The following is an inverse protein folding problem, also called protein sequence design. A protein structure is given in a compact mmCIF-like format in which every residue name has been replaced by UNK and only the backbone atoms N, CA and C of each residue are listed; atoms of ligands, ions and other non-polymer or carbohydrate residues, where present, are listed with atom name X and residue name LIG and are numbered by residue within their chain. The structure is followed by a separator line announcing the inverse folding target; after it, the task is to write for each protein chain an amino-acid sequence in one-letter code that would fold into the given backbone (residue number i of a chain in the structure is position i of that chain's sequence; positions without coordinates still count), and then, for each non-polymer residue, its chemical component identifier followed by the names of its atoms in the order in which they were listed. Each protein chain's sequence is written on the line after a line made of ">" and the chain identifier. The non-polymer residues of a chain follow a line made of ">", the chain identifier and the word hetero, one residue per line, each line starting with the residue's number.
data_IF_388900424034
#
_entry.id   IF_388900424034
#
_cell.length_a   1.000
_cell.length_b   1.000
_cell.length_c   1.000
_cell.angle_alpha   90.00
_cell.angle_beta   90.00
_cell.angle_gamma   90.00
#
_symmetry.space_group_name_H-M   'P 1'
#
loop_
_entity.id
_entity.type
_entity.pdbx_description
1 polymer ?
#
# COMPACT_ATOMS: atom_id res chain seq x y z
N UNK A 1 -23.37 56.30 10.01
CA UNK A 1 -23.21 55.11 10.20
C UNK A 1 -22.18 54.46 10.61
N UNK A 2 -20.92 56.04 10.45
CA UNK A 2 -19.46 55.85 10.99
C UNK A 2 -19.39 56.40 12.12
N UNK A 3 -19.96 57.11 13.23
CA UNK A 3 -19.84 57.85 13.72
C UNK A 3 -20.19 56.70 15.35
N UNK A 4 -20.77 55.78 14.99
CA UNK A 4 -21.58 54.59 15.76
C UNK A 4 -20.73 53.46 16.56
N UNK A 5 -19.87 53.57 15.38
CA UNK A 5 -18.37 52.27 15.30
C UNK A 5 -17.45 52.91 16.34
N UNK A 6 -17.06 54.09 16.45
CA UNK A 6 -16.02 54.72 16.74
C UNK A 6 -16.23 54.48 18.14
N UNK A 7 -17.36 54.80 18.38
CA UNK A 7 -17.42 55.11 20.14
C UNK A 7 -18.01 53.82 20.60
N UNK A 8 -17.87 52.69 20.31
CA UNK A 8 -17.62 50.85 20.72
C UNK A 8 -16.50 50.60 20.93
N UNK A 9 -15.13 51.23 19.58
CA UNK A 9 -13.54 50.83 20.38
C UNK A 9 -13.12 51.02 21.25
N UNK A 10 -13.58 52.66 21.24
CA UNK A 10 -13.29 53.72 22.66
C UNK A 10 -13.74 53.03 23.80
N UNK A 11 -15.18 52.29 24.08
CA UNK A 11 -15.43 51.95 25.11
C UNK A 11 -14.54 50.58 25.66
N UNK A 12 -14.50 50.03 24.49
CA UNK A 12 -13.56 48.56 25.25
C UNK A 12 -12.21 48.54 25.53
N UNK A 13 -11.50 49.88 25.13
CA UNK A 13 -10.07 49.77 25.51
C UNK A 13 -9.99 50.44 26.60
N UNK A 14 -11.29 51.06 27.30
CA UNK A 14 -10.83 51.93 29.06
C UNK A 14 -11.26 50.59 29.62
N UNK A 15 -12.15 49.69 29.55
CA UNK A 15 -12.54 48.77 30.59
C UNK A 15 -11.69 47.59 30.78
N UNK A 16 -10.35 47.43 29.54
CA UNK A 16 -9.39 46.72 29.57
C UNK A 16 -7.41 47.04 30.60
N UNK A 17 -7.70 48.38 31.14
CA UNK A 17 -7.16 49.23 31.55
C UNK A 17 -6.96 48.91 33.27
N UNK A 18 -7.91 48.82 33.62
CA UNK A 18 -8.52 48.75 34.94
C UNK A 18 -8.92 47.57 34.95
N UNK A 19 -8.74 46.24 34.94
CA UNK A 19 -8.64 44.68 35.55
C UNK A 19 -7.76 44.77 35.99
N UNK A 20 -6.81 44.78 37.15
CA UNK A 20 -5.57 44.28 37.45
C UNK A 20 -5.66 42.97 38.71
N UNK A 21 -5.96 41.50 38.07
CA UNK A 21 -6.08 40.80 39.08
C UNK A 21 -4.89 40.57 40.12
N UNK A 22 -5.49 40.99 41.20
CA UNK A 22 -4.74 40.31 42.33
C UNK A 22 -3.69 39.01 42.37
N UNK A 23 -2.62 38.37 41.91
CA UNK A 23 -1.84 37.43 42.07
C UNK A 23 -2.01 36.65 43.71
N UNK A 24 -2.98 36.20 43.91
CA UNK A 24 -2.73 35.22 45.10
C UNK A 24 -2.10 34.21 45.10
N UNK A 25 -1.62 33.93 46.10
CA UNK A 25 -0.38 32.72 46.01
C UNK A 25 -1.16 31.62 45.31
N UNK A 26 -0.94 31.21 44.07
CA UNK A 26 -0.79 29.95 43.29
C UNK A 26 -0.68 28.76 44.09
N UNK A 27 -1.59 28.16 44.74
CA UNK A 27 -0.80 26.86 45.22
C UNK A 27 -0.56 25.81 44.44
N UNK A 28 0.50 25.25 43.97
CA UNK A 28 1.40 24.69 42.95
C UNK A 28 0.71 23.20 43.62
N UNK A 29 -0.80 22.79 43.05
CA UNK A 29 -0.82 21.68 43.34
C UNK A 29 -0.25 20.65 41.99
N UNK A 30 0.75 20.08 43.05
CA UNK A 30 1.51 18.85 42.70
C UNK A 30 0.37 17.18 42.51
N UNK A 31 0.43 17.25 41.06
CA UNK A 31 -0.88 16.16 40.60
C UNK A 31 0.33 15.29 40.91
N UNK A 32 -0.59 14.15 41.40
CA UNK A 32 1.30 12.90 41.47
C UNK A 32 1.39 12.10 40.51
N UNK A 33 2.65 11.89 40.39
CA UNK A 33 2.95 11.18 39.08
C UNK A 33 2.22 10.17 38.56
N UNK A 34 1.69 10.40 37.58
CA UNK A 34 1.16 9.20 36.61
C UNK A 34 2.15 8.19 36.25
N UNK A 35 1.43 7.45 37.93
CA UNK A 35 2.70 6.05 37.60
C UNK A 35 2.41 5.25 36.28
N UNK A 36 3.30 5.11 35.08
CA UNK A 36 3.29 4.53 33.94
C UNK A 36 2.51 2.98 33.82
N UNK A 37 1.40 3.46 33.69
CA UNK A 37 1.08 1.68 33.74
C UNK A 37 1.51 1.10 33.10
N UNK A 38 1.92 -0.49 33.78
CA UNK A 38 2.62 -1.36 32.41
C UNK A 38 2.34 -1.29 31.24
N UNK A 39 2.45 -1.51 29.84
CA UNK A 39 1.68 -1.43 28.70
C UNK A 39 1.82 -3.12 28.66
N UNK A 40 0.44 -3.40 28.53
CA UNK A 40 -0.03 -4.64 27.93
C UNK A 40 1.08 -4.99 27.02
N UNK A 41 1.62 -6.79 27.32
CA UNK A 41 2.73 -7.62 26.83
C UNK A 41 2.29 -7.44 25.74
N UNK A 42 3.10 -7.28 24.65
CA UNK A 42 2.76 -7.44 23.19
C UNK A 42 2.32 -9.01 23.26
N UNK A 43 1.45 -9.48 22.31
CA UNK A 43 0.75 -10.80 22.33
C UNK A 43 1.77 -11.83 21.45
N UNK A 44 1.74 -12.39 21.77
CA UNK A 44 3.09 -13.68 21.58
C UNK A 44 3.23 -14.24 19.85
N UNK A 45 3.87 -13.93 19.29
CA UNK A 45 3.66 -13.97 17.61
C UNK A 45 2.74 -15.32 17.08
N UNK A 46 2.80 -15.94 17.65
CA UNK A 46 2.16 -17.77 18.09
C UNK A 46 0.60 -17.30 18.08
N UNK A 47 -0.05 -16.58 19.07
CA UNK A 47 -1.12 -16.14 19.32
C UNK A 47 -1.52 -15.27 18.18
N UNK A 48 -0.52 -14.36 17.75
CA UNK A 48 -1.36 -13.35 16.55
C UNK A 48 -1.59 -14.19 15.59
N UNK A 49 -0.74 -14.98 14.98
CA UNK A 49 -1.04 -15.73 13.82
C UNK A 49 -2.07 -16.95 13.85
N UNK A 50 -2.17 -16.90 15.27
CA UNK A 50 -3.40 -17.97 15.81
C UNK A 50 -4.69 -17.13 15.45
N UNK A 51 -4.88 -15.87 15.61
CA UNK A 51 -5.83 -14.88 15.55
C UNK A 51 -6.41 -14.66 14.59
N UNK A 52 -5.38 -14.25 14.15
CA UNK A 52 -5.66 -14.13 12.21
C UNK A 52 -5.70 -15.13 11.71
N UNK A 53 -5.83 -16.19 11.60
CA UNK A 53 -6.16 -17.62 11.16
C UNK A 53 -7.88 -17.32 11.46
N UNK A 54 -8.11 -17.50 12.94
CA UNK A 54 -9.59 -17.56 13.52
C UNK A 54 -10.40 -16.67 12.37
N UNK A 55 -9.73 -15.13 12.59
CA UNK A 55 -10.26 -13.83 11.64
C UNK A 55 -10.58 -14.51 10.08
N UNK A 56 -9.65 -15.21 9.31
CA UNK A 56 -9.37 -15.50 7.82
C UNK A 56 -11.14 -17.17 8.11
N UNK A 57 -10.72 -17.31 8.49
CA UNK A 57 -11.72 -18.57 8.71
C UNK A 57 -13.32 -17.84 9.49
N UNK A 58 -13.75 -17.13 10.22
CA UNK A 58 -14.73 -15.83 10.34
C UNK A 58 -14.99 -15.10 9.02
N UNK A 59 -14.27 -14.70 8.43
CA UNK A 59 -14.59 -14.23 6.88
C UNK A 59 -15.11 -15.22 5.41
N UNK A 60 -14.35 -16.15 5.44
CA UNK A 60 -14.47 -17.30 4.85
C UNK A 60 -16.20 -17.57 4.94
N UNK A 61 -16.48 -17.59 5.91
CA UNK A 61 -17.89 -18.24 6.58
C UNK A 61 -18.76 -16.92 5.84
N UNK A 62 -18.70 -15.84 6.05
CA UNK A 62 -19.46 -14.82 5.76
C UNK A 62 -19.46 -14.48 4.59
N UNK A 63 -18.72 -14.55 3.81
CA UNK A 63 -17.73 -14.25 2.39
C UNK A 63 -17.94 -15.38 1.39
N UNK A 64 -18.85 -16.10 1.11
CA UNK A 64 -18.21 -17.34 -0.24
C UNK A 64 -17.00 -16.67 -0.97
N UNK A 65 -16.19 -17.48 -1.31
CA UNK A 65 -15.33 -17.59 -2.21
C UNK A 65 -14.73 -18.48 -2.07
N UNK A 66 -13.73 -18.99 -3.13
CA UNK A 66 -12.18 -18.78 -3.14
C UNK A 66 -11.06 -18.24 -2.37
N UNK A 67 -10.39 -18.27 -1.09
CA UNK A 67 -9.41 -17.63 -1.17
C UNK A 67 -7.79 -17.50 -1.25
N UNK A 68 -7.46 -16.93 -1.72
CA UNK A 68 -5.73 -16.97 -1.62
C UNK A 68 -5.22 -15.66 -0.57
N UNK A 69 -4.38 -16.13 -0.03
CA UNK A 69 -4.29 -15.30 1.52
C UNK A 69 -2.47 -15.35 1.72
N UNK A 70 -2.10 -14.53 1.89
CA UNK A 70 -0.58 -14.09 2.40
C UNK A 70 -0.25 -12.95 2.97
N UNK A 71 -0.04 -13.37 4.38
CA UNK A 71 0.30 -12.14 5.40
C UNK A 71 1.40 -11.96 5.26
N UNK A 72 2.81 -11.70 5.40
CA UNK A 72 3.90 -11.43 5.56
C UNK A 72 4.45 -10.42 6.29
N UNK A 73 5.14 -10.36 8.07
CA UNK A 73 5.46 -9.60 8.19
C UNK A 73 7.34 -9.63 9.05
N UNK A 74 8.19 -8.74 8.00
CA UNK A 74 9.19 -9.01 7.95
C UNK A 74 10.05 -8.64 9.61
N UNK A 75 9.37 -7.55 10.06
CA UNK A 75 10.08 -7.95 11.69
C UNK A 75 10.11 -8.45 12.57
N UNK A 76 8.89 -9.65 12.45
CA UNK A 76 8.93 -10.98 12.86
C UNK A 76 9.25 -12.45 12.58
N UNK A 77 9.66 -11.66 11.05
CA UNK A 77 10.30 -13.14 10.04
C UNK A 77 9.10 -14.21 9.82
N UNK A 78 8.14 -13.42 10.41
CA UNK A 78 7.05 -14.42 10.13
C UNK A 78 5.85 -14.21 8.99
N UNK A 79 5.21 -15.42 8.32
CA UNK A 79 4.25 -15.65 7.41
C UNK A 79 3.25 -16.24 7.74
N UNK A 80 1.60 -15.65 7.61
CA UNK A 80 0.96 -16.59 7.82
C UNK A 80 0.17 -16.90 6.19
N UNK A 81 -0.20 -18.26 5.54
CA UNK A 81 -0.79 -18.08 4.43
C UNK A 81 -1.88 -19.56 4.61
N UNK A 82 -2.88 -19.10 3.29
CA UNK A 82 -3.70 -19.47 3.14
C UNK A 82 -4.11 -19.72 1.70
N UNK A 83 -3.82 -20.97 1.26
CA UNK A 83 -3.77 -21.34 -0.31
C UNK A 83 -2.63 -20.31 -1.16
N UNK A 84 -1.62 -20.18 -0.85
CA UNK A 84 -0.70 -19.74 -0.79
C UNK A 84 -0.10 -19.86 -2.31
N UNK A 85 -0.24 -21.42 -2.65
CA UNK A 85 0.27 -21.95 -4.18
C UNK A 85 -0.60 -22.05 -5.10
N UNK A 86 -1.94 -21.93 -4.76
CA UNK A 86 -3.25 -21.76 -5.91
C UNK A 86 -3.15 -20.96 -6.84
N UNK A 87 -2.85 -20.96 -8.00
CA UNK A 87 -3.19 -20.37 -9.10
C UNK A 87 -4.42 -19.54 -8.76
N UNK A 88 -4.62 -18.21 -9.11
CA UNK A 88 -5.89 -17.55 -9.66
C UNK A 88 -5.50 -16.82 -10.63
N UNK A 89 -6.86 -16.56 -11.36
CA UNK A 89 -6.20 -14.94 -12.46
C UNK A 89 -5.85 -14.14 -12.20
N UNK A 90 -4.66 -13.66 -12.42
CA UNK A 90 -3.44 -12.08 -12.12
C UNK A 90 -4.52 -10.94 -12.47
N UNK A 91 -5.52 -11.10 -13.47
CA UNK A 91 -5.65 -9.57 -13.52
C UNK A 91 -4.62 -8.83 -13.63
N UNK A 92 -5.48 -7.48 -13.33
CA UNK A 92 -4.15 -6.65 -12.80
C UNK A 92 -2.84 -6.51 -12.22
N UNK A 93 -2.85 -7.32 -11.07
CA UNK A 93 -1.80 -7.88 -10.20
C UNK A 93 -0.73 -8.18 -11.69
N UNK A 94 -0.81 -8.20 -12.80
CA UNK A 94 0.12 -8.63 -14.01
C UNK A 94 0.91 -7.17 -14.07
N UNK A 95 0.71 -5.85 -13.49
CA UNK A 95 1.17 -5.11 -13.49
C UNK A 95 2.35 -4.70 -12.74
N UNK A 96 2.49 -5.58 -11.44
CA UNK A 96 3.35 -5.36 -10.80
C UNK A 96 5.27 -5.59 -11.60
N UNK A 97 5.11 -6.91 -12.09
CA UNK A 97 6.31 -7.22 -12.20
C UNK A 97 6.71 -6.31 -13.80
N UNK A 98 5.97 -5.40 -14.65
CA UNK A 98 6.27 -4.57 -15.46
C UNK A 98 6.95 -3.45 -15.00
N UNK A 99 6.17 -3.05 -13.62
CA UNK A 99 6.65 -1.67 -12.80
C UNK A 99 8.18 -2.15 -12.74
N UNK A 100 8.44 -3.77 -11.91
CA UNK A 100 9.29 -4.01 -11.02
C UNK A 100 10.78 -4.14 -12.43
N UNK A 101 10.10 -4.42 -13.52
CA UNK A 101 10.89 -4.97 -15.05
C UNK A 101 11.67 -3.23 -15.34
N UNK A 102 10.59 -2.38 -15.51
CA UNK A 102 10.84 -1.35 -15.88
C UNK A 102 11.87 -0.58 -14.87
N UNK A 103 11.93 -0.27 -13.57
CA UNK A 103 12.63 0.16 -12.30
C UNK A 103 14.23 -0.56 -12.53
N UNK A 104 14.23 -1.77 -12.81
CA UNK A 104 15.01 -2.58 -12.62
C UNK A 104 15.76 -2.55 -13.62
N UNK A 105 15.67 -2.30 -14.98
CA UNK A 105 16.15 -2.06 -15.77
C UNK A 105 16.83 -0.62 -16.34
N UNK A 106 16.07 0.56 -15.79
CA UNK A 106 16.68 2.30 -14.49
C UNK A 106 17.63 1.96 -13.94
N UNK A 107 17.99 1.13 -13.27
CA UNK A 107 18.95 0.70 -11.91
C UNK A 107 19.88 0.33 -13.02
N UNK A 108 20.01 -0.83 -13.92
CA UNK A 108 20.73 -1.35 -14.79
C UNK A 108 21.83 0.28 -15.39
N UNK A 109 21.13 1.65 -15.68
CA UNK A 109 21.19 2.35 -17.29
C UNK A 109 21.16 1.47 -18.23
N UNK A 110 20.01 0.50 -18.31
CA UNK A 110 19.49 0.22 -19.32
C UNK A 110 18.50 1.14 -20.30
N UNK A 111 17.78 1.98 -19.24
CA UNK A 111 16.21 2.44 -19.51
C UNK A 111 16.60 3.78 -18.72
N UNK A 112 16.25 5.05 -18.98
CA UNK A 112 16.27 6.14 -19.01
C UNK A 112 14.42 6.61 -18.56
N UNK A 113 14.32 6.47 -17.43
CA UNK A 113 12.68 7.16 -16.75
C UNK A 113 11.96 8.27 -17.85
N UNK A 114 12.61 8.75 -18.14
CA UNK A 114 12.28 10.19 -18.59
C UNK A 114 12.50 10.39 -20.74
N UNK A 115 12.89 8.81 -20.89
CA UNK A 115 12.77 8.86 -21.79
C UNK A 115 11.17 8.65 -22.87
N UNK A 116 11.09 8.84 -23.80
CA UNK A 116 9.56 8.90 -24.44
C UNK A 116 9.19 7.80 -25.17
N UNK A 117 7.63 7.89 -25.04
CA UNK A 117 7.24 6.44 -25.57
C UNK A 117 6.27 7.30 -26.04
N UNK A 118 6.16 6.21 -27.24
CA UNK A 118 4.31 6.99 -28.81
C UNK A 118 3.46 5.62 -28.39
N UNK A 119 2.02 6.16 -27.79
CA UNK A 119 1.15 5.35 -27.97
C UNK A 119 0.61 4.77 -29.81
N UNK A 120 0.78 3.65 -30.20
CA UNK A 120 0.63 2.78 -30.72
C UNK A 120 -0.74 2.20 -31.38
N UNK A 121 -1.66 2.23 -32.25
CA UNK A 121 -3.00 1.71 -32.62
C UNK A 121 -3.20 0.44 -31.65
N UNK A 122 -1.83 -0.39 -31.76
CA UNK A 122 -1.89 -1.83 -31.45
C UNK A 122 -1.74 -2.14 -29.74
N UNK A 123 -1.99 -0.33 -28.94
CA UNK A 123 -1.78 -0.32 -27.57
C UNK A 123 -2.48 -0.12 -26.68
N UNK A 124 -3.57 0.08 -27.77
CA UNK A 124 -4.83 1.04 -27.83
C UNK A 124 -6.04 -0.18 -26.91
N UNK A 125 -6.13 -0.34 -25.61
CA UNK A 125 -7.27 -1.12 -24.89
C UNK A 125 -8.74 -0.16 -24.19
N UNK A 126 -9.81 -0.42 -25.01
CA UNK A 126 -10.28 0.51 -24.88
C UNK A 126 -12.12 -0.58 -23.68
N UNK A 127 -10.94 -1.13 -23.13
CA UNK A 127 -11.73 -2.06 -22.28
C UNK A 127 -11.01 -1.99 -20.51
N UNK A 128 -11.60 -2.39 -19.68
CA UNK A 128 -11.43 -2.08 -18.76
C UNK A 128 -11.17 -0.89 -17.94
N UNK A 129 -9.95 -1.19 -17.45
CA UNK A 129 -9.51 0.62 -16.80
C UNK A 129 -8.43 0.82 -17.20
N UNK A 130 -8.53 2.87 -16.95
CA UNK A 130 -7.19 3.11 -17.35
C UNK A 130 -8.20 4.46 -18.27
N UNK A 131 -7.82 5.82 -18.62
CA UNK A 131 -7.48 6.60 -19.59
C UNK A 131 -7.47 6.89 -20.66
N UNK A 132 -6.19 6.19 -21.13
CA UNK A 132 -5.44 6.49 -21.72
C UNK A 132 -5.92 5.95 -23.37
N UNK A 133 -6.72 5.34 -23.66
CA UNK A 133 -7.03 4.60 -24.83
C UNK A 133 -8.09 6.04 -25.19
N UNK A 134 -8.42 6.91 -24.88
CA UNK A 134 -8.95 8.24 -24.87
C UNK A 134 -8.50 9.27 -25.78
N UNK A 135 -7.07 9.20 -25.44
CA UNK A 135 -6.37 9.88 -26.43
C UNK A 135 -5.54 9.52 -27.53
N UNK A 136 -5.51 10.30 -29.07
CA UNK A 136 -5.14 10.13 -30.09
C UNK A 136 -3.79 8.88 -30.42
N UNK A 137 -4.12 8.44 -31.26
CA UNK A 137 -3.11 7.53 -31.89
C UNK A 137 -1.26 8.31 -32.40
N UNK A 138 -0.49 8.53 -31.51
CA UNK A 138 0.87 9.13 -31.66
C UNK A 138 0.92 9.56 -30.36
N UNK A 139 0.05 9.92 -29.54
CA UNK A 139 -0.06 10.81 -28.01
C UNK A 139 1.72 10.34 -27.45
N UNK A 140 2.61 10.93 -26.79
CA UNK A 140 3.77 10.92 -26.33
C UNK A 140 4.03 10.71 -24.91
N UNK A 141 4.47 10.32 -23.78
CA UNK A 141 4.68 10.79 -22.73
C UNK A 141 6.00 9.85 -22.25
N UNK A 142 6.51 10.37 -21.18
CA UNK A 142 7.30 9.38 -20.55
C UNK A 142 7.41 8.35 -20.05
N UNK A 143 8.27 7.10 -19.92
CA UNK A 143 8.42 5.92 -19.66
C UNK A 143 8.09 5.78 -18.08
N UNK A 144 8.45 6.94 -17.36
CA UNK A 144 7.72 7.44 -15.79
C UNK A 144 6.59 7.76 -15.70
N UNK A 145 5.64 8.27 -16.45
CA UNK A 145 4.33 9.16 -16.63
C UNK A 145 3.63 7.83 -17.02
N UNK A 146 3.89 6.82 -17.98
CA UNK A 146 3.30 5.43 -18.98
C UNK A 146 3.03 4.43 -16.82
N UNK A 147 4.24 4.50 -16.64
CA UNK A 147 4.41 3.68 -15.03
C UNK A 147 2.89 4.14 -13.98
N UNK A 148 2.88 5.85 -14.24
CA UNK A 148 1.79 6.42 -13.33
C UNK A 148 0.71 5.59 -13.53
N UNK A 149 0.06 6.08 -15.02
CA UNK A 149 -0.88 5.98 -15.51
C UNK A 149 -1.31 4.45 -15.50
N UNK A 150 -0.41 3.36 -15.15
CA UNK A 150 -0.40 2.36 -15.48
C UNK A 150 -0.52 1.66 -13.94
N UNK A 151 0.39 1.79 -12.99
CA UNK A 151 -0.39 1.52 -11.65
C UNK A 151 -1.18 2.24 -11.00
N UNK A 152 -1.58 3.88 -11.13
CA UNK A 152 -2.77 4.28 -10.28
C UNK A 152 -4.27 4.16 -10.85
N UNK A 153 -4.42 4.25 -12.12
CA UNK A 153 -5.26 4.26 -12.70
C UNK A 153 -5.62 2.82 -13.54
N UNK A 154 -4.78 1.74 -12.99
CA UNK A 154 -4.23 0.81 -13.80
C UNK A 154 -4.70 0.48 -14.90
N UNK A 155 -4.11 1.48 -15.90
CA UNK A 155 -4.67 1.76 -17.32
C UNK A 155 -4.14 0.52 -18.17
N UNK A 156 -4.49 -0.32 -19.10
CA UNK A 156 -4.69 -1.08 -19.65
C UNK A 156 -3.51 -0.69 -21.30
N UNK A 157 -4.13 0.40 -21.30
CA UNK A 157 -3.13 0.90 -22.51
C UNK A 157 -1.97 1.06 -22.47
N UNK A 158 -1.67 1.94 -21.09
CA UNK A 158 -0.17 1.98 -20.31
C UNK A 158 0.66 0.81 -20.20
N UNK A 159 -0.26 0.01 -19.97
CA UNK A 159 0.63 -1.71 -19.41
C UNK A 159 0.77 -2.18 -21.23
N UNK A 160 0.34 -2.04 -21.86
CA UNK A 160 0.31 -2.54 -23.29
C UNK A 160 1.41 -1.68 -24.08
N UNK A 161 1.69 -0.57 -23.82
CA UNK A 161 2.70 0.37 -24.26
C UNK A 161 4.02 -0.29 -23.59
N UNK A 162 4.23 0.04 -22.26
CA UNK A 162 5.08 -0.75 -21.68
C UNK A 162 5.53 -2.30 -21.76
N UNK A 163 4.25 -3.20 -21.97
CA UNK A 163 5.46 -4.43 -22.49
C UNK A 163 5.66 -4.45 -23.75
N UNK A 164 5.59 -3.81 -24.92
CA UNK A 164 5.84 -3.49 -25.95
C UNK A 164 7.63 -2.51 -25.78
N UNK A 165 7.53 -1.95 -24.97
CA UNK A 165 8.97 -1.39 -24.28
C UNK A 165 9.87 -2.36 -24.02
N UNK A 166 9.67 -2.79 -23.17
CA UNK A 166 10.10 -3.94 -22.00
C UNK A 166 10.54 -5.20 -23.02
N UNK A 167 9.61 -5.37 -23.61
CA UNK A 167 9.37 -7.45 -24.16
C UNK A 167 8.87 -7.96 -23.17
N UNK A 168 7.97 -8.74 -23.65
CA UNK A 168 7.65 -10.09 -22.61
C UNK A 168 8.56 -11.03 -21.99
N UNK A 169 9.91 -11.47 -22.78
CA UNK A 169 10.63 -12.27 -22.41
C UNK A 169 11.36 -11.37 -21.26
N UNK A 170 11.81 -10.22 -21.19
CA UNK A 170 12.37 -9.34 -20.34
C UNK A 170 11.76 -9.57 -19.12
N UNK A 171 10.66 -9.66 -19.03
CA UNK A 171 9.24 -9.34 -17.79
C UNK A 171 9.35 -10.97 -17.08
N UNK A 172 9.19 -12.44 -17.80
CA UNK A 172 9.52 -13.11 -17.40
C UNK A 172 10.68 -13.51 -17.12
N UNK A 173 11.76 -13.28 -17.29
CA UNK A 173 12.80 -13.29 -16.59
C UNK A 173 13.27 -12.94 -15.76
N UNK A 174 12.88 -11.90 -15.20
CA UNK A 174 12.84 -11.19 -14.25
C UNK A 174 11.84 -11.44 -13.53
N UNK A 175 10.11 -11.94 -12.95
CA UNK A 175 9.66 -13.08 -12.61
C UNK A 175 10.31 -14.36 -12.27
N UNK A 176 11.21 -14.70 -13.40
CA UNK A 176 12.08 -15.84 -12.31
C UNK A 176 13.21 -16.05 -11.71
N UNK A 177 13.91 -14.59 -11.85
CA UNK A 177 15.05 -14.20 -11.06
C UNK A 177 14.96 -13.41 -9.72
N UNK A 178 13.20 -13.16 -9.45
CA UNK A 178 12.76 -13.21 -8.29
C UNK A 178 12.41 -14.31 -7.58
N UNK A 179 11.95 -15.56 -8.31
CA UNK A 179 11.38 -16.60 -7.76
C UNK A 179 10.05 -16.73 -8.15
N UNK A 180 9.03 -16.49 -8.60
CA UNK A 180 7.57 -15.96 -8.87
C UNK A 180 7.39 -16.58 -9.78
N UNK A 181 7.65 -18.57 -9.84
CA UNK A 181 8.16 -19.48 -11.09
C UNK A 181 6.01 -19.95 -11.42
N UNK A 182 5.50 -19.80 -10.50
CA UNK A 182 4.65 -20.31 -10.67
C UNK A 182 3.31 -19.25 -11.65
N UNK A 183 3.55 -17.96 -11.80
CA UNK A 183 3.34 -17.31 -12.79
C UNK A 183 3.26 -17.23 -13.90
N UNK A 184 2.20 -17.71 -14.65
CA UNK A 184 2.11 -17.79 -16.01
C UNK A 184 1.43 -16.35 -16.43
N UNK A 185 2.74 -15.75 -16.84
CA UNK A 185 2.59 -14.03 -17.25
C UNK A 185 2.07 -13.23 -18.89
N UNK A 186 1.27 -12.84 -18.80
CA UNK A 186 -0.02 -12.73 -20.26
C UNK A 186 -0.79 -13.87 -20.90
N UNK A 187 -0.60 -14.93 -20.93
CA UNK A 187 -1.74 -16.32 -21.06
C UNK A 187 -1.25 -17.38 -20.63
N UNK A 188 -2.36 -17.80 -19.65
CA UNK A 188 -3.33 -17.68 -19.24
C UNK A 188 -3.58 -16.43 -18.20
N UNK A 189 -2.17 -15.69 -18.17
CA UNK A 189 -2.53 -14.74 -16.78
C UNK A 189 -2.53 -15.04 -15.52
N UNK A 190 -2.23 -15.81 -15.26
CA UNK A 190 -2.33 -16.35 -13.79
C UNK A 190 -1.22 -16.11 -12.80
N UNK A 191 -1.56 -16.64 -12.03
CA UNK A 191 -0.48 -16.44 -10.29
C UNK A 191 -0.71 -17.06 -9.21
N UNK A 192 -0.12 -16.46 -8.27
CA UNK A 192 -0.27 -17.23 -6.81
C UNK A 192 0.06 -16.24 -5.84
N UNK A 193 -0.79 -16.14 -4.56
CA UNK A 193 -0.48 -15.13 -3.54
C UNK A 193 1.11 -14.99 -3.03
N UNK A 194 1.76 -16.02 -3.20
CA UNK A 194 3.20 -16.69 -3.20
C UNK A 194 4.08 -15.36 -3.95
N UNK A 195 3.69 -15.60 -5.11
CA UNK A 195 4.67 -15.30 -6.33
C UNK A 195 4.26 -13.48 -6.51
N UNK A 196 2.56 -12.75 -6.35
CA UNK A 196 2.46 -11.68 -5.95
C UNK A 196 3.25 -11.45 -4.85
N UNK A 197 3.79 -12.07 -2.98
CA UNK A 197 4.28 -11.69 -2.25
C UNK A 197 5.65 -11.25 -3.16
N UNK A 198 6.62 -12.01 -3.42
CA UNK A 198 7.79 -12.32 -3.62
C UNK A 198 8.05 -11.30 -4.89
N UNK A 199 7.21 -10.18 -5.80
CA UNK A 199 6.97 -9.63 -6.62
C UNK A 199 6.87 -8.02 -5.79
N UNK A 200 5.92 -7.89 -4.27
CA UNK A 200 5.84 -7.21 -3.14
C UNK A 200 7.46 -6.94 -2.93
N UNK A 201 7.85 -7.70 -2.77
CA UNK A 201 9.64 -7.94 -1.73
C UNK A 201 10.60 -7.40 -2.26
N UNK A 202 10.35 -7.86 -3.93
CA UNK A 202 11.51 -7.31 -5.37
C UNK A 202 11.12 -5.78 -5.31
N UNK A 203 10.18 -5.27 -5.22
CA UNK A 203 9.68 -4.28 -5.78
C UNK A 203 10.00 -3.40 -4.06
N UNK A 204 10.17 -3.71 -2.99
CA UNK A 204 10.23 -2.85 -1.25
C UNK A 204 11.86 -2.87 -1.30
N UNK A 205 12.33 -3.62 -1.75
CA UNK A 205 14.15 -4.10 -1.30
C UNK A 205 14.73 -3.60 -2.34
N UNK A 206 15.79 -2.56 -1.80
CA UNK A 206 16.86 -1.39 -2.91
C UNK A 206 17.78 -2.46 -3.10
N UNK A 207 18.07 -3.51 -3.07
CA UNK A 207 19.22 -3.95 -3.47
C UNK A 207 19.01 -5.02 -4.86
N UNK A 208 17.69 -4.83 -5.34
CA UNK A 208 17.22 -5.03 -6.90
C UNK A 208 17.28 -3.76 -7.81
N UNK A 209 17.40 -2.24 -7.63
CA UNK A 209 17.19 -1.23 -7.88
C UNK A 209 18.36 0.16 -6.88
N UNK A 210 17.70 0.70 -6.50
CA UNK A 210 17.98 1.56 -5.34
C UNK A 210 17.08 2.11 -4.72
N UNK A 211 17.78 2.89 -3.54
CA UNK A 211 17.09 3.39 -2.42
C UNK A 211 15.78 4.21 -2.94
N UNK A 212 16.06 5.26 -3.85
CA UNK A 212 15.22 6.31 -4.70
C UNK A 212 14.26 5.73 -5.93
N UNK A 213 14.94 4.66 -5.94
CA UNK A 213 13.98 3.79 -7.56
C UNK A 213 12.76 3.37 -6.35
N UNK A 214 13.36 2.39 -5.39
CA UNK A 214 11.88 1.25 -4.67
C UNK A 214 10.96 2.34 -3.91
N UNK A 215 11.75 3.39 -3.69
CA UNK A 215 10.60 4.50 -2.80
C UNK A 215 10.00 4.89 -3.76
N UNK A 216 10.15 5.00 -5.00
CA UNK A 216 9.60 5.54 -6.06
C UNK A 216 8.15 4.76 -6.71
N UNK A 217 8.38 3.50 -6.67
CA UNK A 217 8.00 2.38 -7.46
C UNK A 217 6.56 2.55 -6.36
N UNK A 218 6.82 2.45 -4.58
CA UNK A 218 5.89 2.22 -3.71
C UNK A 218 4.75 3.57 -3.74
N UNK A 219 6.08 4.45 -4.22
CA UNK A 219 5.33 5.70 -4.12
C UNK A 219 3.66 6.10 -5.39
N UNK A 220 4.13 5.41 -6.33
CA UNK A 220 3.23 5.21 -7.43
C UNK A 220 2.53 4.21 -7.20
N UNK A 221 2.81 3.50 -6.03
CA UNK A 221 1.75 2.32 -5.40
C UNK A 221 0.67 3.06 -4.54
N UNK A 222 0.69 4.36 -3.77
CA UNK A 222 -0.27 4.93 -3.09
C UNK A 222 -1.05 5.83 -3.70
N UNK A 223 -2.20 6.05 -3.18
CA UNK A 223 -3.20 6.65 -3.97
C UNK A 223 -3.44 6.73 -4.56
N UNK A 224 -3.72 5.92 -5.27
CA UNK A 224 -4.55 5.21 -7.09
C UNK A 224 -5.91 5.96 -6.48
N UNK A 225 -5.96 5.26 -8.05
CA UNK A 225 -7.79 5.37 -8.19
C UNK A 225 -8.72 4.55 -7.55
N UNK A 226 -8.20 3.21 -6.81
CA UNK A 226 -8.46 2.06 -6.38
C UNK A 226 -8.67 1.64 -4.87
N UNK A 227 -8.94 2.53 -3.62
CA UNK A 227 -8.71 2.95 -2.71
C UNK A 227 -9.81 1.98 -1.82
N UNK A 228 -11.01 1.17 -2.33
CA UNK A 228 -11.55 0.72 -1.95
C UNK A 228 -11.70 -0.59 -1.35
N UNK A 229 -10.52 -1.42 -1.19
CA UNK A 229 -10.32 -2.36 -0.58
C UNK A 229 -9.18 -2.50 0.38
N UNK A 230 -8.44 -2.81 0.78
CA UNK A 230 -7.36 -2.70 1.33
C UNK A 230 -6.90 -1.60 2.09
N UNK A 231 -6.89 -0.47 1.44
CA UNK A 231 -6.84 1.19 2.63
C UNK A 231 -8.43 1.30 3.22
N UNK A 232 -9.32 1.01 2.77
CA UNK A 232 -10.43 1.71 2.85
C UNK A 232 -11.13 1.80 4.45
N UNK A 233 -10.71 0.04 4.94
CA UNK A 233 -10.88 0.41 6.43
C UNK A 233 -10.30 0.31 7.44
N UNK A 234 -8.77 0.88 7.15
CA UNK A 234 -7.61 1.16 7.65
C UNK A 234 -8.26 2.97 8.46
N UNK A 235 -7.63 3.18 9.75
CA UNK A 235 -7.09 4.21 10.23
C UNK A 235 -7.11 5.57 9.37
N UNK A 236 -7.33 6.64 9.19
CA UNK A 236 -7.32 7.51 8.12
C UNK A 236 -5.24 8.08 8.59
N UNK A 237 -4.83 8.12 7.43
CA UNK A 237 -3.54 8.63 7.51
C UNK A 237 -2.52 7.27 7.23
N UNK A 238 -3.12 5.80 7.34
CA UNK A 238 -2.62 5.10 7.29
C UNK A 238 -2.09 5.04 5.69
N UNK A 239 -0.44 4.39 5.52
CA UNK A 239 -0.15 4.65 4.04
C UNK A 239 0.05 3.20 3.72
N UNK A 240 -1.01 2.73 2.44
CA UNK A 240 -0.73 1.57 1.97
C UNK A 240 -0.42 1.62 0.62
N UNK A 241 1.13 1.10 -0.11
CA UNK A 241 1.33 0.64 -1.43
C UNK A 241 1.21 0.07 -1.98
N UNK A 242 -0.14 -0.44 -2.73
CA UNK A 242 -1.00 -1.31 -3.45
C UNK A 242 -1.31 -1.76 -4.88
N UNK A 243 -1.96 -2.45 -5.12
CA UNK A 243 -2.35 -2.64 -6.29
C UNK A 243 -3.50 -4.12 -6.32
N UNK A 244 -4.56 -3.14 -7.53
CA UNK A 244 -5.88 -4.13 -7.11
C UNK A 244 -5.75 -5.08 -8.58
N UNK A 245 -6.65 -5.89 -8.74
CA UNK A 245 -6.74 -7.19 -9.54
C UNK A 245 -8.19 -7.34 -9.58
N UNK A 246 -8.90 -7.36 -10.74
CA UNK A 246 -10.38 -7.54 -11.61
C UNK A 246 -10.24 -8.05 -12.52
N UNK A 247 -11.28 -9.28 -12.94
CA UNK A 247 -11.23 -10.24 -13.82
C UNK A 247 -12.16 -11.54 -13.88
N UNK A 248 -13.58 -11.30 -14.17
CA UNK A 248 -14.52 -12.08 -14.20
C UNK A 248 -14.87 -12.34 -12.73
N UNK A 249 -14.85 -13.42 -11.96
CA UNK A 249 -15.12 -13.55 -10.82
C UNK A 249 -14.13 -13.78 -10.01
N UNK A 250 -12.66 -13.10 -10.70
CA UNK A 250 -11.40 -12.76 -9.56
C UNK A 250 -11.50 -11.52 -9.23
N UNK A 251 -10.94 -11.01 -8.07
CA UNK A 251 -10.82 -10.06 -7.59
C UNK A 251 -9.61 -9.96 -6.34
N UNK A 252 -8.81 -9.45 -6.19
CA UNK A 252 -7.74 -9.01 -5.54
C UNK A 252 -7.56 -7.82 -5.13
N UNK A 253 -6.36 -7.98 -4.15
CA UNK A 253 -5.80 -6.45 -3.64
C UNK A 253 -4.22 -6.84 -2.74
N UNK A 254 -3.32 -6.35 -3.52
CA UNK A 254 -1.97 -6.96 -2.51
C UNK A 254 -1.06 -6.02 -3.09
N UNK A 255 -0.12 -5.26 -1.58
CA UNK A 255 0.05 -4.43 -1.10
C UNK A 255 1.24 -4.35 0.31
N UNK A 256 1.81 -3.55 0.42
CA UNK A 256 2.51 -3.15 1.74
C UNK A 256 1.55 -2.10 2.26
N UNK A 257 1.55 -2.55 3.91
CA UNK A 257 0.76 -1.41 5.00
C UNK A 257 1.82 -0.90 5.75
N UNK A 258 2.04 0.29 5.87
CA UNK A 258 2.95 0.92 7.01
C UNK A 258 1.77 1.43 7.96
N UNK A 259 2.40 0.93 9.41
CA UNK A 259 1.95 1.47 10.61
C UNK A 259 2.02 2.89 10.17
N UNK A 260 0.51 3.24 11.47
CA UNK A 260 0.68 4.29 11.36
C UNK A 260 1.83 5.50 11.69
N UNK A 261 2.13 6.16 10.99
CA UNK A 261 3.34 7.34 11.06
C UNK A 261 4.64 6.86 10.69
N UNK A 262 4.59 5.51 9.97
CA UNK A 262 5.92 4.96 9.50
C UNK A 262 5.79 5.01 8.02
N UNK A 263 7.31 5.53 7.33
CA UNK A 263 7.27 5.64 6.00
C UNK A 263 8.70 4.58 5.62
N UNK A 264 9.05 3.66 6.45
CA UNK A 264 10.48 2.56 6.37
C UNK A 264 9.39 1.25 6.34
N UNK A 265 10.07 0.62 5.51
CA UNK A 265 9.96 -0.72 4.80
C UNK A 265 10.08 -1.85 5.68
N UNK A 266 10.83 -1.51 6.43
CA UNK A 266 11.12 -2.36 7.94
C UNK A 266 9.63 -2.48 8.70
N UNK A 267 9.04 -1.45 8.72
CA UNK A 267 7.77 -1.54 9.64
C UNK A 267 7.12 -2.09 9.14
N UNK A 268 6.39 -2.20 7.59
CA UNK A 268 5.60 -2.39 7.36
C UNK A 268 5.62 -4.34 7.13
N UNK A 269 3.92 -4.31 6.63
CA UNK A 269 3.54 -5.62 6.42
C UNK A 269 3.12 -5.75 5.05
N UNK A 270 3.23 -6.82 4.36
CA UNK A 270 2.88 -7.78 3.21
C UNK A 270 1.73 -8.04 3.48
N UNK A 271 0.70 -7.93 2.34
CA UNK A 271 -0.57 -8.76 2.17
C UNK A 271 -0.61 -9.03 0.89
N UNK A 272 -1.12 -9.75 0.67
CA UNK A 272 -2.02 -10.13 -0.80
C UNK A 272 -3.28 -11.08 -0.32
N UNK A 273 -4.28 -10.59 -1.12
CA UNK A 273 -5.03 -11.42 -1.03
C UNK A 273 -6.16 -11.43 -2.16
N UNK A 274 -6.52 -12.80 -2.31
CA UNK A 274 -7.12 -12.87 -3.85
C UNK A 274 -8.41 -13.31 -3.65
N UNK A 275 -9.59 -13.65 -3.86
CA UNK A 275 -11.29 -13.98 -4.09
C UNK A 275 -11.45 -14.21 -5.45
N UNK A 276 -11.67 -15.78 -5.19
CA UNK A 276 -11.96 -16.28 -6.62
C UNK A 276 -13.32 -16.59 -6.47
N UNK A 277 -14.13 -17.09 -7.63
CA UNK A 277 -15.70 -17.50 -7.53
C UNK A 277 -16.51 -16.77 -6.83
N UNK A 278 -16.31 -15.18 -6.74
CA UNK A 278 -17.31 -14.99 -6.32
C UNK A 278 -17.78 -13.63 -6.82
N UNK A 279 -18.29 -12.71 -6.48
CA UNK A 279 -19.02 -11.43 -6.87
C UNK A 279 -17.93 -10.39 -6.41
N UNK A 280 -17.78 -9.24 -7.06
CA UNK A 280 -16.80 -7.66 -6.81
C UNK A 280 -17.72 -7.71 -5.46
N UNK A 281 -18.45 -7.32 -4.90
CA UNK A 281 -19.03 -6.76 -3.67
C UNK A 281 -18.71 -7.38 -2.46
N UNK A 282 -18.80 -8.52 -3.01
CA UNK A 282 -18.28 -9.94 -2.15
C UNK A 282 -16.97 -10.47 -1.41
N UNK A 283 -16.25 -9.98 -2.69
CA UNK A 283 -14.95 -9.88 -2.76
C UNK A 283 -14.20 -8.52 -1.56
N UNK A 284 -14.79 -7.35 -2.56
CA UNK A 284 -14.40 -6.08 -2.05
C UNK A 284 -14.64 -6.22 -0.11
N UNK A 285 -15.41 -6.63 0.31
CA UNK A 285 -16.33 -6.59 2.01
C UNK A 285 -14.98 -7.35 2.32
N UNK A 286 -15.39 -8.78 1.74
CA UNK A 286 -14.21 -9.56 2.55
C UNK A 286 -12.39 -9.37 2.58
N UNK A 287 -12.18 -8.56 1.02
CA UNK A 287 -10.53 -8.21 1.66
C UNK A 287 -10.71 -6.98 2.52
N UNK A 288 -11.40 -6.24 2.84
CA UNK A 288 -11.70 -5.24 3.67
C UNK A 288 -11.58 -5.58 4.92
N UNK A 289 -12.28 -6.43 5.33
CA UNK A 289 -12.53 -7.52 6.75
C UNK A 289 -11.17 -8.22 6.60
N UNK A 290 -10.65 -8.53 6.12
CA UNK A 290 -9.08 -8.67 6.02
C UNK A 290 -8.17 -7.96 6.84
N UNK A 291 -8.25 -6.80 5.76
CA UNK A 291 -7.12 -6.12 5.58
C UNK A 291 -7.40 -5.45 6.94
N UNK A 292 -8.53 -5.05 7.60
CA UNK A 292 -8.62 -4.57 9.27
C UNK A 292 -8.18 -5.29 10.22
N UNK A 293 -8.46 -6.89 10.31
CA UNK A 293 -8.02 -7.45 11.18
C UNK A 293 -6.90 -8.25 11.27
N UNK A 294 -6.49 -7.70 9.96
CA UNK A 294 -4.41 -7.74 9.97
C UNK A 294 -3.96 -6.38 10.15
N UNK A 295 -4.29 -5.60 9.99
CA UNK A 295 -4.21 -4.08 10.88
C UNK A 295 -4.27 -4.06 12.20
N UNK A 296 -4.94 -4.77 12.97
CA UNK A 296 -5.18 -4.04 14.29
C UNK A 296 -4.42 -5.27 15.13
N UNK A 297 -3.38 -6.56 13.96
CA UNK A 297 -2.58 -7.20 14.88
C UNK A 297 -0.91 -6.80 14.59
N UNK A 298 -0.85 -6.36 13.41
CA UNK A 298 0.45 -5.61 12.83
C UNK A 298 0.44 -4.22 12.85
N UNK A 299 -0.45 -3.85 12.48
CA UNK A 299 -0.19 -2.00 11.93
C UNK A 299 -0.21 -1.30 13.27
N UNK A 300 -0.29 -1.49 14.48
CA UNK A 300 -0.28 -0.53 15.65
C UNK A 300 1.59 -0.21 15.49
N UNK A 301 1.76 0.99 15.99
CA UNK A 301 2.94 1.20 16.17
C UNK A 301 3.86 0.71 17.37
N UNK A 302 4.74 -0.68 16.95
CA UNK A 302 5.51 -1.24 18.09
C UNK A 302 6.33 -0.01 18.67
N UNK A 303 6.32 -0.40 20.13
CA UNK A 303 7.48 0.36 21.10
C UNK A 303 8.53 -0.17 20.12
N UNK A 304 9.77 0.28 19.56
CA UNK A 304 11.28 -0.08 19.43
C UNK A 304 11.71 0.04 21.19
N UNK A 305 12.43 -1.61 21.31
CA UNK A 305 13.41 -1.22 22.14
C UNK A 305 14.65 -0.69 22.49
N UNK A 306 14.17 -0.14 23.46
CA UNK A 306 15.00 1.30 24.21
C UNK A 306 16.39 0.27 23.40
N UNK A 307 17.62 0.72 22.57
CA UNK A 307 18.66 -0.03 22.59
C UNK A 307 19.17 0.39 23.96
N UNK A 308 19.34 -0.47 24.42
CA UNK A 308 20.29 -0.88 25.66
C UNK A 308 21.60 0.03 25.61
N UNK A 309 21.52 1.45 26.00
CA UNK A 309 22.96 1.97 26.35
C UNK A 309 23.83 1.28 27.27
N UNK A 310 24.73 0.96 26.46
CA UNK A 310 26.09 -0.48 27.46
C UNK A 310 26.46 0.99 27.99
N UNK A 311 26.43 0.86 29.49
CA UNK A 311 27.33 1.76 30.32
C UNK A 311 28.70 1.42 29.63
N UNK A 312 29.85 2.16 29.44
CA UNK A 312 30.96 2.37 29.49
C UNK A 312 31.37 1.94 30.76
N UNK A 313 32.46 1.03 30.19
CA UNK A 313 33.05 -0.10 30.99
C UNK A 313 34.99 1.14 31.10
#
# INVERSE_FOLDING_TARGET
>A
MFFVLVACLLGLLALTFLYQPEEGPVARLELPAVGSQPTPPEPSPELTARTLRTRLEEVAAKYPATYGVVVSDPSSGKTLALNADKRFMAASLTKLPVLFTLYRAAARGEVNLEDEISMLRSDVQAYGTGVLYTRPVGYTMTLRECAEYMIKESDNTAWKMLNRYLGRRNIEAELYEIGARSTAYWVPNTTTPNDVLLMLEAIADPSYTTPELSAEMLDLMTHTSFEDRLPQPLPQGTRVAHKIGSYGDTFSDAGLVFPRGSRSTDDAYFIVVIAGDTTEWTARSAIQDISLATYRLLGEPRARPVASVRPDA
#
